data_IF_835521398028
#
_entry.id   IF_835521398028
#
_cell.length_a   1.000
_cell.length_b   1.000
_cell.length_c   1.000
_cell.angle_alpha   90.00
_cell.angle_beta   90.00
_cell.angle_gamma   90.00
#
_symmetry.space_group_name_H-M   'P 1'
#
loop_
_entity.id
_entity.type
_entity.pdbx_description
1 polymer ?
#
# COMPACT_ATOMS: atom_id res chain seq x y z
N UNK A 1 -9.37 -2.80 55.48
CA UNK A 1 -9.27 -1.90 54.43
C UNK A 1 -9.58 -2.11 52.96
N UNK A 2 -10.29 -1.19 53.46
CA UNK A 2 -11.37 -1.50 51.59
C UNK A 2 -10.82 -0.87 50.14
N UNK A 3 -10.24 -1.80 49.18
CA UNK A 3 -9.87 -1.04 48.01
C UNK A 3 -10.96 -1.99 47.07
N UNK A 4 -11.76 -1.11 47.22
CA UNK A 4 -13.23 -1.07 45.94
C UNK A 4 -12.74 -1.87 44.62
N UNK A 5 -13.48 -3.21 44.11
CA UNK A 5 -13.25 -3.67 42.76
C UNK A 5 -13.84 -2.74 41.87
N UNK A 6 -13.54 -1.98 41.21
CA UNK A 6 -14.53 -1.69 40.25
C UNK A 6 -15.35 -2.31 38.82
N UNK A 7 -16.29 -2.39 38.40
CA UNK A 7 -17.01 -2.86 37.68
C UNK A 7 -16.68 -3.64 36.67
N UNK A 8 -16.33 -4.31 35.83
CA UNK A 8 -15.50 -5.02 34.70
C UNK A 8 -17.26 -4.90 34.11
N UNK A 9 -17.16 -3.47 33.09
CA UNK A 9 -17.89 -3.68 31.97
C UNK A 9 -17.27 -3.74 30.79
N UNK A 10 -17.43 -5.24 30.33
CA UNK A 10 -17.48 -6.27 29.19
C UNK A 10 -19.11 -5.80 28.35
N UNK A 11 -18.87 -4.94 27.00
CA UNK A 11 -19.82 -5.05 26.13
C UNK A 11 -20.47 -3.86 26.07
N UNK A 12 -19.94 -2.47 25.86
CA UNK A 12 -20.24 -1.77 24.86
C UNK A 12 -19.08 -0.72 24.49
N UNK A 13 -18.55 -0.36 22.88
CA UNK A 13 -17.60 0.22 22.62
C UNK A 13 -18.10 0.72 21.76
N UNK A 14 -19.22 1.15 21.36
CA UNK A 14 -19.46 2.49 20.40
C UNK A 14 -18.47 3.85 20.70
N UNK A 15 -17.49 3.33 21.10
CA UNK A 15 -16.37 4.14 21.47
C UNK A 15 -16.01 5.73 21.03
N UNK A 16 -16.44 6.46 21.57
CA UNK A 16 -15.62 7.51 20.81
C UNK A 16 -14.07 7.69 21.02
N UNK A 17 -13.35 7.88 19.80
CA UNK A 17 -11.93 7.80 19.59
C UNK A 17 -10.93 8.39 20.53
N UNK A 18 -10.48 7.82 21.95
CA UNK A 18 -10.09 8.68 22.61
C UNK A 18 -8.72 9.49 22.17
N UNK A 19 -9.14 10.68 23.00
CA UNK A 19 -8.63 12.01 22.54
C UNK A 19 -7.00 11.74 22.05
N UNK A 20 -6.44 12.82 21.38
CA UNK A 20 -5.41 12.89 20.32
C UNK A 20 -4.45 13.55 21.65
N UNK A 21 -4.68 14.38 22.61
CA UNK A 21 -3.95 15.06 24.00
C UNK A 21 -3.67 13.91 25.02
N UNK A 22 -4.22 12.63 24.56
CA UNK A 22 -3.60 11.94 25.70
C UNK A 22 -2.56 11.37 25.77
N UNK A 23 -1.84 11.04 27.29
CA UNK A 23 -0.23 10.70 26.97
C UNK A 23 -0.34 9.22 26.70
N UNK A 24 0.80 9.11 25.19
CA UNK A 24 1.23 7.29 25.61
C UNK A 24 1.52 6.54 26.61
N UNK A 25 2.25 7.29 27.08
CA UNK A 25 2.28 6.78 28.78
C UNK A 25 1.46 6.34 29.47
N UNK A 26 0.09 7.46 29.60
CA UNK A 26 -0.69 6.90 30.34
C UNK A 26 -1.77 5.98 29.94
N UNK A 27 -1.81 5.39 28.72
CA UNK A 27 -2.00 4.78 27.74
C UNK A 27 -1.86 3.60 28.26
N UNK A 28 -0.55 3.16 27.96
CA UNK A 28 -0.04 1.98 28.35
C UNK A 28 0.08 1.38 29.32
N UNK A 29 0.53 2.27 30.76
CA UNK A 29 0.15 1.99 32.12
C UNK A 29 -1.39 1.25 32.36
N UNK A 30 -2.01 2.13 31.65
CA UNK A 30 -3.61 1.53 31.84
C UNK A 30 -3.78 -0.21 30.92
N UNK A 31 -3.06 0.05 29.82
CA UNK A 31 -3.08 -1.18 29.58
C UNK A 31 -1.96 -2.45 30.34
N UNK A 32 -1.11 -1.84 30.65
CA UNK A 32 0.06 -2.83 31.51
C UNK A 32 -1.12 -3.91 32.73
N UNK A 33 -1.64 -2.22 33.43
CA UNK A 33 -2.29 -2.82 34.40
C UNK A 33 -3.53 -3.87 34.50
N UNK A 34 -4.54 -3.34 33.08
CA UNK A 34 -5.55 -4.66 33.05
C UNK A 34 -4.91 -5.84 32.73
N UNK A 35 -3.72 -6.02 31.95
CA UNK A 35 -2.92 -7.57 31.45
C UNK A 35 -2.12 -7.74 32.68
N UNK A 36 -1.64 -7.32 33.52
CA UNK A 36 -0.58 -7.72 35.16
C UNK A 36 0.95 -7.82 34.51
N UNK A 37 0.92 -7.06 33.84
CA UNK A 37 2.25 -6.83 33.41
C UNK A 37 3.44 -6.71 34.44
N UNK A 38 4.92 -6.73 34.54
CA UNK A 38 5.44 -6.50 35.80
C UNK A 38 6.35 -4.89 35.45
N UNK A 39 6.91 -4.41 36.40
CA UNK A 39 7.01 -2.88 36.41
C UNK A 39 8.64 -2.96 35.29
N UNK A 40 9.09 -3.63 35.35
CA UNK A 40 10.08 -3.77 34.34
C UNK A 40 9.80 -4.19 32.70
N UNK A 41 8.69 -4.41 32.77
CA UNK A 41 8.66 -4.29 31.02
C UNK A 41 7.04 -3.13 31.15
N UNK A 42 6.88 -2.27 31.41
CA UNK A 42 6.48 -1.44 31.55
C UNK A 42 7.78 -0.13 31.06
N UNK A 43 8.76 -0.39 32.28
CA UNK A 43 9.60 0.94 32.17
C UNK A 43 10.63 0.52 30.89
N UNK A 44 10.89 -0.61 30.30
CA UNK A 44 11.18 -0.66 28.79
C UNK A 44 10.48 -0.20 27.51
N UNK A 45 9.19 -0.34 27.83
CA UNK A 45 8.26 0.07 26.87
C UNK A 45 8.30 1.43 27.08
N UNK A 46 8.35 2.44 28.25
CA UNK A 46 8.10 3.44 28.25
C UNK A 46 9.29 4.35 27.61
N UNK A 47 10.75 3.53 28.19
CA UNK A 47 11.95 4.44 27.90
C UNK A 47 11.44 4.17 26.18
N UNK A 48 11.01 2.69 25.31
CA UNK A 48 11.24 2.87 24.06
C UNK A 48 10.47 3.79 23.38
N UNK A 49 9.48 4.30 24.22
CA UNK A 49 8.41 5.58 23.54
C UNK A 49 8.76 6.83 23.75
N UNK A 50 9.19 7.28 24.74
CA UNK A 50 10.55 8.31 24.91
C UNK A 50 11.68 8.38 23.91
N UNK A 51 12.85 7.24 23.80
CA UNK A 51 13.59 7.56 22.84
C UNK A 51 13.20 7.89 21.54
N UNK A 52 11.81 6.95 21.22
CA UNK A 52 11.48 7.59 19.93
C UNK A 52 10.24 9.28 19.77
N UNK A 53 10.55 9.89 21.06
CA UNK A 53 9.66 10.98 21.09
C UNK A 53 7.88 10.41 20.89
N UNK A 54 7.68 9.62 21.05
CA UNK A 54 6.05 9.51 20.99
C UNK A 54 5.37 9.69 22.06
N UNK A 55 5.15 10.90 22.96
CA UNK A 55 4.55 11.41 23.60
C UNK A 55 3.17 11.23 23.88
N UNK A 56 2.40 11.47 22.80
CA UNK A 56 1.08 11.99 22.57
C UNK A 56 0.27 10.43 21.84
N UNK A 57 -0.58 10.31 21.57
CA UNK A 57 -1.56 9.39 21.01
C UNK A 57 -1.65 9.75 19.70
N UNK A 58 -1.65 11.70 19.55
CA UNK A 58 -1.70 11.90 17.78
C UNK A 58 -0.16 11.29 17.76
N UNK A 59 1.03 11.25 18.08
CA UNK A 59 2.43 10.75 17.48
C UNK A 59 2.24 9.40 17.07
N UNK A 60 1.45 8.98 18.58
CA UNK A 60 1.23 7.30 17.79
C UNK A 60 -0.40 6.88 16.48
N UNK A 61 -1.06 7.62 16.67
CA UNK A 61 -1.70 7.87 15.40
C UNK A 61 -1.52 7.97 13.92
N UNK A 62 0.15 8.90 14.26
CA UNK A 62 0.47 9.78 12.73
C UNK A 62 1.47 8.27 12.37
N UNK A 63 1.97 7.75 12.92
CA UNK A 63 3.05 6.51 12.84
C UNK A 63 2.43 5.74 11.48
N UNK A 64 4.14 5.24 10.20
CA UNK A 64 3.53 4.40 9.37
C UNK A 64 3.15 3.11 9.87
N UNK A 65 3.12 2.21 8.98
CA UNK A 65 2.93 0.15 9.65
C UNK A 65 4.36 0.11 9.62
N UNK A 66 5.76 0.91 8.99
CA UNK A 66 6.80 0.67 8.41
C UNK A 66 7.31 1.08 10.25
N UNK A 67 7.32 1.95 10.62
CA UNK A 67 7.81 2.45 11.84
C UNK A 67 7.50 2.10 13.16
N UNK A 68 5.99 1.46 12.97
CA UNK A 68 5.52 0.54 14.40
C UNK A 68 6.47 -0.76 14.36
N UNK A 69 6.79 -1.37 12.90
CA UNK A 69 8.04 -2.57 13.23
C UNK A 69 8.99 -2.12 13.63
N UNK A 70 9.54 -0.97 13.71
CA UNK A 70 11.07 -0.79 13.99
C UNK A 70 11.06 -0.07 15.67
N UNK A 71 10.05 0.48 16.29
CA UNK A 71 9.66 0.56 17.47
C UNK A 71 10.53 -0.95 18.03
N UNK A 72 11.02 -0.62 19.56
CA UNK A 72 11.41 -2.03 20.16
C UNK A 72 11.05 -2.32 21.15
N UNK A 73 9.02 -1.88 20.72
CA UNK A 73 8.47 -1.61 22.09
C UNK A 73 8.11 -3.67 21.84
N UNK A 74 7.68 -4.49 22.97
CA UNK A 74 7.18 -5.72 23.04
C UNK A 74 5.59 -5.72 22.40
N UNK A 75 5.74 -7.21 21.47
CA UNK A 75 4.68 -7.04 20.39
C UNK A 75 3.32 -7.10 20.86
N UNK A 76 3.54 -7.57 22.27
CA UNK A 76 1.52 -7.40 22.39
C UNK A 76 1.63 -6.27 22.71
N UNK A 77 2.41 -5.02 23.05
CA UNK A 77 2.04 -4.09 23.69
C UNK A 77 1.86 -3.31 22.59
N UNK A 78 2.37 -3.35 21.28
CA UNK A 78 2.06 -2.90 20.21
C UNK A 78 0.78 -3.14 19.78
N UNK A 79 0.53 -4.43 19.72
CA UNK A 79 -0.92 -4.62 19.04
C UNK A 79 -2.09 -4.12 19.78
N UNK A 80 -2.01 -4.24 21.12
CA UNK A 80 -2.92 -3.40 21.97
C UNK A 80 -3.15 -1.66 22.37
N UNK A 81 -1.99 -1.18 22.30
CA UNK A 81 -1.71 0.26 21.72
C UNK A 81 -2.36 0.29 20.01
N UNK A 82 -2.47 -0.36 19.35
CA UNK A 82 -2.80 -0.43 17.92
C UNK A 82 -4.42 -0.28 18.35
N UNK A 83 -4.70 -1.13 19.18
CA UNK A 83 -5.90 -1.73 18.72
C UNK A 83 -6.76 -0.66 19.85
N UNK A 84 -6.39 -0.06 20.87
CA UNK A 84 -6.86 0.83 21.63
C UNK A 84 -6.75 1.98 20.81
N UNK A 85 -6.15 2.64 20.11
CA UNK A 85 -6.00 3.63 18.42
C UNK A 85 -6.97 4.34 17.92
N UNK A 86 -6.63 2.53 17.08
CA UNK A 86 -8.01 2.28 16.16
C UNK A 86 -8.85 0.96 16.54
N UNK A 87 -9.76 1.43 17.18
CA UNK A 87 -10.55 0.70 17.44
C UNK A 87 -11.64 0.20 16.44
N UNK A 88 -11.51 -1.48 16.34
CA UNK A 88 -12.01 -2.16 14.91
C UNK A 88 -13.06 -1.82 14.49
N UNK A 89 -13.71 -0.54 14.38
CA UNK A 89 -15.34 -0.24 14.02
C UNK A 89 -15.33 0.70 13.00
N UNK A 90 -13.90 1.71 12.96
CA UNK A 90 -13.46 2.67 11.58
C UNK A 90 -13.46 1.96 10.01
N UNK A 91 -12.38 0.91 10.09
CA UNK A 91 -12.47 0.15 9.39
C UNK A 91 -13.48 -0.38 8.34
N UNK A 92 -14.86 -0.85 9.18
CA UNK A 92 -16.04 -1.31 8.76
C UNK A 92 -16.70 -0.26 7.74
N UNK A 93 -16.76 0.80 8.72
CA UNK A 93 -17.43 2.06 7.62
C UNK A 93 -16.79 2.52 6.65
N UNK A 94 -15.45 2.46 6.78
CA UNK A 94 -14.70 2.84 5.31
C UNK A 94 -15.47 1.66 4.04
N UNK A 95 -15.22 0.62 4.91
CA UNK A 95 -15.39 -0.58 3.70
C UNK A 95 -17.33 -0.56 2.90
N UNK A 96 -18.00 -0.53 3.79
CA UNK A 96 -19.31 -0.38 3.69
C UNK A 96 -19.86 0.78 2.87
N UNK A 97 -19.23 2.32 3.22
CA UNK A 97 -19.47 3.06 2.48
C UNK A 97 -18.96 2.84 0.58
N UNK A 98 -17.70 2.46 0.72
CA UNK A 98 -17.30 1.99 -0.48
C UNK A 98 -18.00 1.22 -1.33
N UNK A 99 -18.30 -0.08 -0.86
CA UNK A 99 -19.79 -1.10 -1.12
C UNK A 99 -20.65 -0.38 -1.74
N UNK A 100 -21.41 0.67 -0.65
CA UNK A 100 -22.76 1.22 -1.05
C UNK A 100 -22.33 2.36 -2.31
N UNK A 101 -21.24 3.01 -2.94
CA UNK A 101 -21.17 3.37 -4.07
C UNK A 101 -20.79 2.89 -5.12
N UNK A 102 -20.10 1.73 -4.78
CA UNK A 102 -20.13 0.60 -6.21
C UNK A 102 -21.10 0.05 -6.48
N UNK A 103 -22.40 -0.37 -5.82
CA UNK A 103 -23.85 -0.65 -6.05
C UNK A 103 -24.57 0.45 -7.03
N UNK A 104 -24.87 1.38 -6.43
CA UNK A 104 -24.61 2.24 -7.05
C UNK A 104 -24.47 2.99 -8.93
N UNK A 105 -23.09 2.77 -8.71
CA UNK A 105 -22.58 2.93 -10.07
C UNK A 105 -22.64 1.90 -10.97
N UNK A 106 -23.02 0.40 -10.10
CA UNK A 106 -23.42 -1.05 -10.99
C UNK A 106 -25.04 -0.38 -11.70
N UNK A 107 -25.99 0.23 -11.40
CA UNK A 107 -27.28 0.33 -11.86
C UNK A 107 -27.13 0.92 -12.98
N UNK A 108 -26.58 2.39 -12.96
CA UNK A 108 -26.45 3.61 -14.07
C UNK A 108 -25.68 2.91 -15.35
N UNK A 109 -25.30 1.75 -15.42
CA UNK A 109 -24.73 1.56 -16.78
C UNK A 109 -25.07 0.47 -17.60
N UNK A 110 -26.48 0.12 -17.01
CA UNK A 110 -27.17 -0.95 -17.79
C UNK A 110 -28.18 -1.05 -18.59
N UNK A 111 -28.44 0.34 -18.92
CA UNK A 111 -29.50 1.60 -19.54
C UNK A 111 -28.89 1.71 -20.97
N UNK A 112 -28.01 1.61 -21.42
CA UNK A 112 -27.47 2.17 -22.68
C UNK A 112 -26.56 1.43 -23.62
N UNK A 113 -26.97 -0.05 -23.61
CA UNK A 113 -26.17 -0.19 -24.82
C UNK A 113 -26.76 -1.48 -25.59
N UNK A 114 -27.44 -1.37 -26.19
CA UNK A 114 -28.23 -2.25 -27.54
C UNK A 114 -27.62 -2.05 -28.90
N UNK A 115 -27.52 -2.61 -29.75
CA UNK A 115 -26.75 -2.80 -30.82
C UNK A 115 -25.24 -1.82 -31.20
N UNK A 116 -24.36 -2.91 -32.01
CA UNK A 116 -24.35 -3.46 -32.97
C UNK A 116 -23.15 -4.59 -33.11
N UNK A 117 -23.44 -5.90 -33.10
CA UNK A 117 -22.60 -6.26 -33.84
C UNK A 117 -20.92 -6.68 -34.86
N UNK A 118 -20.62 -7.33 -35.06
CA UNK A 118 -19.98 -8.84 -35.64
C UNK A 118 -18.24 -9.23 -35.52
N UNK A 119 -18.30 -10.23 -35.08
CA UNK A 119 -18.09 -11.39 -35.78
C UNK A 119 -16.76 -11.62 -36.03
N UNK A 120 -16.23 -12.82 -35.64
CA UNK A 120 -14.93 -13.54 -36.42
C UNK A 120 -13.26 -13.62 -35.81
N UNK A 121 -12.81 -14.56 -35.00
CA UNK A 121 -12.63 -15.82 -35.06
C UNK A 121 -10.89 -15.60 -36.10
N UNK A 122 -9.60 -16.53 -35.07
CA UNK A 122 -9.65 -17.45 -34.58
C UNK A 122 -8.01 -17.80 -34.50
N UNK A 123 -7.48 -18.84 -33.73
CA UNK A 123 -6.44 -19.60 -33.58
C UNK A 123 -5.22 -18.93 -33.93
N UNK A 124 -3.71 -20.10 -33.74
CA UNK A 124 -4.02 -21.37 -32.79
C UNK A 124 -2.62 -21.60 -32.81
N UNK A 125 -1.95 -22.27 -31.50
CA UNK A 125 -0.82 -23.41 -31.75
C UNK A 125 0.71 -23.08 -31.70
N UNK A 126 1.46 -23.83 -31.21
CA UNK A 126 1.44 -25.29 -30.58
C UNK A 126 3.27 -24.97 -30.11
N UNK A 127 2.99 -26.36 -28.70
CA UNK A 127 4.47 -27.23 -29.13
C UNK A 127 5.90 -26.47 -29.15
N UNK A 128 6.85 -27.46 -28.25
CA UNK A 128 7.57 -28.45 -27.47
C UNK A 128 8.85 -29.05 -26.57
N UNK A 129 8.68 -29.93 -25.81
CA UNK A 129 9.83 -30.33 -25.20
C UNK A 129 10.94 -29.69 -24.66
N UNK A 130 11.66 -30.35 -23.72
CA UNK A 130 11.88 -31.05 -22.77
C UNK A 130 13.05 -31.58 -22.08
N UNK A 131 13.34 -32.18 -21.16
CA UNK A 131 14.62 -33.19 -19.99
C UNK A 131 15.78 -31.88 -19.86
N UNK A 132 16.59 -32.18 -18.98
CA UNK A 132 16.46 -32.85 -17.30
C UNK A 132 17.65 -32.27 -16.69
N UNK A 133 18.28 -32.42 -15.55
CA UNK A 133 19.33 -32.97 -14.96
C UNK A 133 19.52 -31.44 -13.48
N UNK A 134 19.98 -32.04 -12.60
CA UNK A 134 20.68 -32.20 -11.61
C UNK A 134 21.59 -30.37 -10.87
N UNK A 135 21.22 -30.82 -9.49
CA UNK A 135 22.17 -30.40 -8.27
C UNK A 135 22.85 -29.06 -8.02
N UNK A 136 22.21 -28.08 -7.09
CA UNK A 136 23.22 -27.74 -6.12
C UNK A 136 24.55 -26.64 -6.12
N UNK A 137 24.66 -25.79 -6.34
CA UNK A 137 24.92 -24.81 -4.50
C UNK A 137 25.55 -23.51 -4.60
N UNK A 138 25.39 -23.21 -3.45
CA UNK A 138 26.24 -21.92 -2.32
C UNK A 138 26.54 -20.98 -2.99
N UNK A 139 26.27 -19.85 -3.13
CA UNK A 139 27.22 -18.06 -2.62
C UNK A 139 28.72 -18.10 -2.90
N UNK A 140 28.97 -17.02 -3.09
CA UNK A 140 28.62 -15.27 -2.40
C UNK A 140 29.15 -14.16 -3.22
N UNK A 141 28.65 -13.15 -2.62
CA UNK A 141 28.24 -11.96 -3.27
C UNK A 141 29.82 -11.21 -3.34
N UNK A 142 29.95 -10.25 -4.29
CA UNK A 142 31.06 -9.35 -4.34
C UNK A 142 31.01 -8.78 -5.82
N UNK A 143 30.13 -7.50 -5.99
CA UNK A 143 30.87 -6.33 -6.64
C UNK A 143 30.90 -6.61 -8.11
N UNK A 144 30.08 -5.80 -8.97
CA UNK A 144 30.30 -5.03 -10.37
C UNK A 144 29.72 -5.15 -11.40
N UNK A 145 28.88 -4.44 -11.96
CA UNK A 145 28.94 -4.26 -13.49
C UNK A 145 28.31 -4.79 -14.18
N UNK A 146 27.36 -5.42 -14.64
CA UNK A 146 26.30 -5.75 -15.59
C UNK A 146 25.19 -4.97 -16.05
N UNK A 147 25.87 -4.02 -17.02
CA UNK A 147 24.37 -4.01 -17.75
C UNK A 147 23.38 -5.19 -18.32
N UNK A 148 22.07 -5.29 -17.70
CA UNK A 148 21.20 -6.46 -17.74
C UNK A 148 20.61 -5.71 -18.92
N UNK A 149 21.41 -6.84 -20.20
CA UNK A 149 21.05 -7.23 -21.34
C UNK A 149 19.92 -8.04 -21.42
N UNK A 150 18.92 -8.26 -20.71
CA UNK A 150 17.38 -9.26 -20.83
C UNK A 150 16.28 -7.86 -20.67
N UNK A 151 15.71 -7.66 -21.50
CA UNK A 151 14.59 -7.03 -21.31
C UNK A 151 13.49 -7.04 -22.87
N UNK A 152 13.84 -8.23 -23.57
CA UNK A 152 12.89 -8.19 -24.41
C UNK A 152 11.69 -8.45 -23.66
N UNK A 153 11.01 -7.60 -23.11
CA UNK A 153 9.37 -7.92 -22.72
C UNK A 153 8.97 -6.70 -21.63
N UNK A 154 10.00 -6.14 -21.50
CA UNK A 154 9.12 -4.86 -19.83
C UNK A 154 7.91 -4.07 -20.75
N UNK A 155 7.45 -3.61 -20.16
CA UNK A 155 6.19 -2.74 -20.37
C UNK A 155 6.78 -1.04 -20.27
N UNK A 156 7.93 -1.18 -19.37
CA UNK A 156 8.61 -0.09 -19.09
C UNK A 156 9.92 0.32 -19.64
N UNK A 157 10.57 1.20 -20.08
CA UNK A 157 11.82 1.08 -21.01
C UNK A 157 12.42 2.49 -19.92
N UNK A 158 13.56 2.78 -19.97
CA UNK A 158 14.10 4.16 -19.77
C UNK A 158 14.40 4.94 -20.69
N UNK A 159 14.10 5.90 -20.97
CA UNK A 159 14.42 7.23 -22.52
C UNK A 159 15.83 7.63 -22.10
N UNK A 160 15.19 8.41 -20.76
CA UNK A 160 15.96 9.54 -20.31
C UNK A 160 16.52 9.67 -18.87
N UNK A 161 17.22 10.32 -17.89
CA UNK A 161 16.90 9.94 -16.52
C UNK A 161 16.03 10.53 -15.90
N UNK A 162 15.14 11.60 -16.61
CA UNK A 162 13.64 11.81 -16.66
C UNK A 162 12.65 11.33 -16.81
N UNK A 163 12.66 10.34 -17.94
CA UNK A 163 11.39 10.16 -18.52
C UNK A 163 11.49 8.32 -18.71
N UNK A 164 10.11 7.75 -19.39
CA UNK A 164 10.09 6.73 -19.62
C UNK A 164 9.43 6.47 -20.33
N UNK A 165 9.47 5.73 -21.35
CA UNK A 165 8.82 4.91 -22.31
C UNK A 165 7.89 3.63 -21.96
N UNK A 166 6.58 3.72 -21.94
CA UNK A 166 5.75 2.87 -21.65
C UNK A 166 4.68 2.34 -22.45
N UNK A 167 4.82 0.76 -22.62
CA UNK A 167 3.92 0.13 -23.74
C UNK A 167 3.22 -0.32 -23.21
N UNK A 168 1.69 -0.36 -23.40
CA UNK A 168 0.38 -0.18 -22.91
C UNK A 168 0.05 -1.72 -23.47
N UNK A 169 -0.74 -2.22 -22.56
CA UNK A 169 -1.50 -3.90 -23.15
C UNK A 169 -1.74 -3.64 -24.90
N UNK A 170 -2.75 -2.90 -25.23
CA UNK A 170 -3.10 -2.65 -26.70
C UNK A 170 -2.09 -2.14 -27.08
N UNK A 171 -0.62 -2.19 -27.24
CA UNK A 171 0.40 -2.01 -27.54
C UNK A 171 0.94 -0.35 -27.99
N UNK A 172 -0.25 0.82 -27.60
CA UNK A 172 0.28 1.77 -27.52
C UNK A 172 1.55 2.63 -26.74
N UNK A 173 2.66 3.11 -27.13
CA UNK A 173 3.48 3.65 -26.20
C UNK A 173 3.53 5.08 -25.90
N UNK A 174 3.98 5.23 -24.84
CA UNK A 174 3.91 6.78 -23.84
C UNK A 174 4.69 7.00 -23.62
N UNK A 175 5.27 8.08 -23.66
CA UNK A 175 6.52 9.02 -22.63
C UNK A 175 5.65 9.29 -21.29
N UNK A 176 6.67 8.71 -20.43
CA UNK A 176 6.15 9.45 -19.06
C UNK A 176 7.05 10.10 -17.77
N UNK A 177 6.47 10.62 -17.02
CA UNK A 177 7.35 11.14 -16.08
C UNK A 177 8.27 9.99 -15.09
N UNK A 178 9.28 9.55 -14.98
CA UNK A 178 10.16 8.57 -13.58
C UNK A 178 9.60 8.51 -13.26
N UNK A 179 9.50 9.68 -12.38
CA UNK A 179 9.13 9.78 -10.42
C UNK A 179 7.75 9.84 -10.68
N UNK A 180 7.36 9.02 -9.45
CA UNK A 180 6.02 9.27 -8.78
C UNK A 180 5.38 10.13 -8.67
N UNK A 181 4.61 11.19 -8.54
CA UNK A 181 4.61 12.60 -7.79
C UNK A 181 4.07 12.68 -6.81
N UNK A 182 3.93 11.75 -6.21
CA UNK A 182 3.33 11.43 -4.89
C UNK A 182 4.40 11.26 -3.80
N UNK A 183 5.76 10.48 -3.93
CA UNK A 183 6.77 10.17 -2.65
C UNK A 183 8.32 10.24 -4.08
N UNK A 184 8.07 10.82 -5.14
CA UNK A 184 9.61 10.29 -6.40
C UNK A 184 9.87 9.33 -6.35
N UNK A 185 9.00 8.22 -6.56
CA UNK A 185 9.58 7.10 -6.23
C UNK A 185 10.18 6.29 -7.85
N UNK A 186 11.27 5.77 -8.18
CA UNK A 186 11.17 5.19 -9.66
C UNK A 186 9.96 4.39 -10.02
N UNK A 187 9.74 4.99 -10.82
CA UNK A 187 8.36 4.01 -11.82
C UNK A 187 9.37 2.63 -12.62
N UNK A 188 10.35 2.92 -13.05
CA UNK A 188 10.76 2.02 -13.96
C UNK A 188 11.49 0.90 -13.08
N UNK A 189 11.65 0.74 -11.73
CA UNK A 189 11.63 -0.41 -10.90
C UNK A 189 10.75 -0.72 -10.09
N UNK A 190 9.74 -0.06 -9.56
CA UNK A 190 8.54 -0.29 -9.31
C UNK A 190 7.27 0.16 -9.84
N UNK A 191 6.78 0.93 -11.01
CA UNK A 191 5.66 0.79 -12.19
C UNK A 191 5.29 -0.37 -12.32
N UNK A 192 4.31 -1.13 -12.84
CA UNK A 192 3.69 -2.15 -13.57
C UNK A 192 2.68 -1.79 -14.41
N UNK A 193 2.49 -1.96 -15.72
CA UNK A 193 1.27 -1.61 -16.57
C UNK A 193 0.26 -2.13 -16.48
N UNK A 194 -0.76 -1.91 -16.15
CA UNK A 194 -2.09 -2.85 -16.57
C UNK A 194 -3.32 -2.34 -17.30
N UNK A 195 -3.19 -2.78 -18.59
CA UNK A 195 -4.26 -2.31 -19.53
C UNK A 195 -3.72 -0.80 -19.89
N UNK A 196 -4.31 0.33 -20.11
CA UNK A 196 -4.23 1.67 -20.29
C UNK A 196 -3.47 2.48 -19.05
N UNK A 197 -3.40 1.87 -17.96
CA UNK A 197 -2.14 2.60 -16.76
C UNK A 197 -1.24 2.13 -15.90
N UNK A 198 -0.54 3.15 -16.12
CA UNK A 198 0.71 2.87 -14.99
C UNK A 198 0.58 2.92 -13.50
N UNK A 199 1.01 1.59 -12.92
CA UNK A 199 0.83 1.35 -11.33
C UNK A 199 1.70 1.81 -10.64
N UNK A 200 1.88 2.31 -9.57
CA UNK A 200 2.78 2.69 -8.61
C UNK A 200 2.82 1.79 -7.96
N UNK A 201 3.49 0.53 -7.63
CA UNK A 201 3.83 -0.72 -6.37
C UNK A 201 3.91 0.19 -5.05
N UNK A 202 4.53 1.17 -4.60
CA UNK A 202 4.72 1.36 -3.38
C UNK A 202 3.53 1.78 -2.62
N UNK A 203 2.85 2.38 -3.06
CA UNK A 203 1.42 3.06 -2.90
C UNK A 203 0.19 2.97 -3.62
N UNK A 204 0.21 2.16 -4.35
CA UNK A 204 -0.87 1.69 -5.29
C UNK A 204 -1.72 2.72 -6.09
N UNK A 205 -1.22 3.84 -6.27
CA UNK A 205 -1.43 4.66 -7.56
C UNK A 205 -1.60 4.38 -8.51
N UNK A 206 -2.64 4.43 -9.43
CA UNK A 206 -2.86 4.67 -10.83
C UNK A 206 -2.78 5.30 -11.53
N UNK A 207 -2.17 5.54 -12.91
CA UNK A 207 -2.22 6.86 -13.47
C UNK A 207 -2.77 6.39 -15.35
N UNK A 208 -3.57 7.10 -15.37
CA UNK A 208 -4.25 6.88 -16.86
C UNK A 208 -3.60 7.38 -18.12
N UNK A 209 -2.98 6.58 -18.59
CA UNK A 209 -1.95 6.72 -19.74
C UNK A 209 -2.32 7.86 -20.87
N UNK A 210 -3.77 7.46 -20.99
CA UNK A 210 -4.65 8.17 -22.23
C UNK A 210 -5.07 9.37 -21.30
N UNK A 211 -5.31 9.54 -21.08
CA UNK A 211 -5.94 10.75 -19.66
C UNK A 211 -4.51 11.67 -19.67
N UNK A 212 -3.37 11.55 -20.11
CA UNK A 212 -2.15 12.40 -20.37
C UNK A 212 -1.51 12.37 -18.53
N UNK A 213 -1.50 10.62 -17.95
CA UNK A 213 -1.02 10.58 -16.86
C UNK A 213 -1.61 10.68 -15.49
N UNK A 214 -3.03 11.09 -15.49
CA UNK A 214 -3.35 11.84 -14.72
C UNK A 214 -4.16 10.43 -13.41
N UNK A 215 -4.28 11.08 -12.65
CA UNK A 215 -4.40 10.24 -11.11
C UNK A 215 -5.89 9.98 -10.76
N UNK A 216 -6.52 9.16 -11.28
CA UNK A 216 -7.91 9.19 -10.47
C UNK A 216 -8.37 9.62 -9.42
N UNK A 217 -7.91 9.91 -8.44
CA UNK A 217 -7.81 10.14 -6.87
C UNK A 217 -7.63 11.49 -6.42
N UNK A 218 -6.60 12.11 -7.66
CA UNK A 218 -6.06 13.26 -7.04
C UNK A 218 -5.68 14.12 -8.39
N UNK A 219 -6.38 14.68 -8.96
CA UNK A 219 -6.44 15.59 -10.72
C UNK A 219 -5.02 15.98 -10.31
N UNK A 220 -4.58 16.79 -9.87
CA UNK A 220 -3.17 17.76 -9.31
C UNK A 220 -1.75 16.99 -9.65
N UNK A 221 -2.40 15.75 -9.83
CA UNK A 221 -1.04 15.23 -9.61
C UNK A 221 -0.90 13.65 -10.88
N UNK A 222 -0.23 14.57 -12.02
CA UNK A 222 -0.10 13.53 -13.20
C UNK A 222 1.19 12.98 -13.59
N UNK A 223 1.43 12.07 -14.48
CA UNK A 223 3.09 11.69 -15.19
C UNK A 223 3.12 12.15 -16.36
N UNK A 224 2.09 13.35 -17.15
CA UNK A 224 2.74 14.20 -18.03
C UNK A 224 2.69 12.92 -19.24
N UNK A 225 1.85 11.93 -19.77
CA UNK A 225 1.85 10.91 -20.43
C UNK A 225 1.48 11.54 -21.62
N UNK A 226 2.62 11.52 -22.60
CA UNK A 226 1.91 11.82 -24.05
C UNK A 226 2.31 10.77 -24.66
N UNK A 227 1.39 10.48 -26.01
CA UNK A 227 1.38 9.63 -26.79
C UNK A 227 2.70 9.61 -27.85
N UNK A 228 3.41 8.54 -27.80
CA UNK A 228 4.76 8.27 -28.75
C UNK A 228 4.59 7.79 -30.18
N UNK A 229 4.16 8.94 -30.91
CA UNK A 229 3.75 7.98 -32.39
C UNK A 229 5.51 7.54 -32.81
N UNK A 230 5.56 6.62 -33.38
CA UNK A 230 6.47 6.44 -34.06
C UNK A 230 6.46 6.63 -35.44
N UNK A 231 7.10 7.36 -36.45
CA UNK A 231 6.82 8.39 -37.62
C UNK A 231 8.15 7.73 -38.48
#
# INVERSE_FOLDING_TARGET
>A
MYLSSLPVTEGQTGGMPLPDSMKASTLLEQIASERGWTQEEIEKDLRCLETQRLRTLRDLRSLSKESWKEIPLIPLSKDLLRQSIYPRGLAKVKKMKMMKMKKMKKEKGKRSLDETTESLSSSSSSSSSSEEGMERSNVPSGMTALLDEKNKGSSIQIMDPSHLRVQTASGQCYKTDRYCPHKQVDLATKGVVQGEQLICTKHNWSFDLVRGGMCPKRPNRTLNACLLNDW
#
